data_IF_111014327394
#
_entry.id   IF_111014327394
#
_cell.length_a   1.000
_cell.length_b   1.000
_cell.length_c   1.000
_cell.angle_alpha   90.00
_cell.angle_beta   90.00
_cell.angle_gamma   90.00
#
_symmetry.space_group_name_H-M   'P 1'
#
loop_
_entity.id
_entity.type
_entity.pdbx_description
1 polymer ?
#
# COMPACT_ATOMS: atom_id res chain seq x y z
N UNK A 1 -0.99 -20.55 -0.81
CA UNK A 1 0.17 -18.79 -0.81
C UNK A 1 0.85 -19.46 -2.05
N UNK A 2 1.72 -20.09 -2.36
CA UNK A 2 2.93 -20.77 -3.35
C UNK A 2 2.05 -21.54 -4.48
N UNK A 3 0.89 -22.15 -4.45
CA UNK A 3 0.39 -23.02 -4.92
C UNK A 3 -0.73 -22.38 -5.83
N UNK A 4 -1.33 -21.47 -5.23
CA UNK A 4 -1.84 -19.93 -5.24
C UNK A 4 -1.39 -19.60 -6.16
N UNK A 5 0.01 -18.76 -6.54
CA UNK A 5 0.49 -18.02 -7.24
C UNK A 5 0.93 -19.22 -8.26
N UNK A 6 1.49 -19.79 -8.52
CA UNK A 6 1.44 -21.31 -9.34
C UNK A 6 0.37 -20.96 -10.42
N UNK A 7 -0.54 -21.28 -10.09
CA UNK A 7 -2.21 -21.38 -10.35
C UNK A 7 -2.33 -20.01 -11.51
N UNK A 8 -1.79 -19.05 -10.96
CA UNK A 8 -2.22 -17.25 -11.16
C UNK A 8 -0.45 -17.16 -12.56
N UNK A 9 0.32 -17.73 -12.55
CA UNK A 9 1.58 -18.45 -13.86
C UNK A 9 0.88 -18.19 -15.36
N UNK A 10 1.23 -16.87 -16.22
CA UNK A 10 1.19 -17.36 -17.68
C UNK A 10 2.50 -17.02 -17.86
N UNK A 11 3.12 -18.52 -19.11
CA UNK A 11 3.87 -18.43 -19.46
C UNK A 11 3.45 -18.45 -21.36
N UNK A 12 4.26 -17.45 -21.77
CA UNK A 12 4.02 -17.16 -23.22
C UNK A 12 5.34 -16.31 -23.52
N UNK A 13 5.10 -15.89 -25.13
CA UNK A 13 6.32 -15.69 -25.79
C UNK A 13 7.67 -14.52 -25.00
N UNK A 14 6.66 -14.26 -24.72
CA UNK A 14 7.50 -12.48 -24.21
C UNK A 14 7.68 -12.47 -22.68
N UNK A 15 7.50 -13.77 -21.93
CA UNK A 15 8.11 -13.80 -20.96
C UNK A 15 7.23 -14.25 -19.44
N UNK A 16 7.23 -14.15 -18.08
CA UNK A 16 6.96 -15.03 -17.10
C UNK A 16 5.84 -13.76 -16.71
N UNK A 17 4.67 -14.20 -16.41
CA UNK A 17 3.16 -12.96 -16.38
C UNK A 17 2.64 -13.70 -15.07
N UNK A 18 1.79 -12.81 -14.46
CA UNK A 18 0.72 -13.48 -13.56
C UNK A 18 -0.84 -12.62 -13.61
N UNK A 19 -2.01 -13.00 -13.95
CA UNK A 19 -3.10 -12.90 -14.15
C UNK A 19 -3.37 -12.36 -12.69
N UNK A 20 -4.19 -11.61 -12.76
CA UNK A 20 -5.04 -11.06 -11.27
C UNK A 20 -6.17 -12.02 -11.05
N UNK A 21 -7.07 -12.52 -12.45
CA UNK A 21 -8.26 -13.25 -11.56
C UNK A 21 -8.19 -14.03 -12.87
N UNK A 22 -8.44 -15.24 -11.78
CA UNK A 22 -7.74 -17.21 -12.07
C UNK A 22 -9.10 -17.19 -13.28
N UNK A 23 -10.09 -16.90 -13.38
CA UNK A 23 -11.32 -17.31 -14.14
C UNK A 23 -11.49 -15.82 -15.24
N UNK A 24 -11.61 -14.72 -14.87
CA UNK A 24 -11.89 -14.00 -15.38
C UNK A 24 -10.92 -12.99 -16.62
N UNK A 25 -9.71 -13.55 -16.23
CA UNK A 25 -8.26 -13.16 -17.22
C UNK A 25 -8.45 -14.44 -18.02
N UNK A 26 -8.36 -15.60 -17.42
CA UNK A 26 -8.13 -16.79 -17.96
C UNK A 26 -8.34 -17.21 -18.92
N UNK A 27 -9.46 -16.66 -19.03
CA UNK A 27 -10.81 -16.44 -20.12
C UNK A 27 -10.69 -15.55 -21.39
N UNK A 28 -9.75 -14.06 -21.33
CA UNK A 28 -9.73 -12.95 -21.94
C UNK A 28 -8.24 -12.89 -22.77
N UNK A 29 -7.73 -13.94 -21.87
CA UNK A 29 -6.10 -14.11 -21.81
C UNK A 29 -5.46 -12.65 -22.20
N UNK A 30 -5.38 -11.91 -20.83
CA UNK A 30 -5.61 -10.09 -20.19
C UNK A 30 -4.24 -10.38 -19.28
N UNK A 31 -3.40 -10.03 -19.86
CA UNK A 31 -2.03 -9.48 -18.64
C UNK A 31 -2.56 -8.44 -18.39
N UNK A 32 -2.50 -7.96 -17.10
CA UNK A 32 -2.54 -6.81 -16.14
C UNK A 32 -1.43 -7.00 -15.21
N UNK A 33 -0.69 -5.50 -15.41
CA UNK A 33 -0.12 -5.10 -14.31
C UNK A 33 0.16 -5.29 -13.06
N UNK A 34 -1.22 -5.65 -12.06
CA UNK A 34 -1.39 -5.83 -10.89
C UNK A 34 -1.27 -7.34 -10.67
N UNK A 35 -1.25 -8.05 -11.26
CA UNK A 35 -0.96 -9.47 -11.59
C UNK A 35 0.30 -9.74 -11.03
N UNK A 36 1.38 -9.26 -12.10
CA UNK A 36 2.82 -9.65 -12.11
C UNK A 36 3.32 -8.58 -10.88
N UNK A 37 2.61 -7.40 -10.92
CA UNK A 37 3.11 -6.76 -9.47
C UNK A 37 2.90 -7.47 -7.93
N UNK A 38 1.59 -7.76 -8.12
CA UNK A 38 1.16 -8.52 -6.90
C UNK A 38 2.19 -9.95 -6.55
N UNK A 39 2.48 -10.61 -7.51
CA UNK A 39 3.23 -11.78 -7.38
C UNK A 39 4.75 -11.73 -6.86
N UNK A 40 5.32 -10.49 -7.60
CA UNK A 40 6.55 -9.59 -6.47
C UNK A 40 6.40 -9.67 -5.34
N UNK A 41 5.31 -8.67 -5.28
CA UNK A 41 4.72 -8.34 -3.69
C UNK A 41 5.13 -9.08 -2.87
N UNK A 42 3.95 -10.34 -3.02
CA UNK A 42 4.29 -11.97 -2.68
C UNK A 42 4.87 -12.59 -2.30
N UNK A 43 6.21 -13.12 -3.66
CA UNK A 43 7.68 -13.55 -3.32
C UNK A 43 8.53 -12.50 -2.25
N UNK A 44 8.46 -11.31 -2.81
CA UNK A 44 9.28 -10.51 -1.46
C UNK A 44 8.58 -10.68 -0.30
N UNK A 45 7.42 -10.69 0.45
CA UNK A 45 6.56 -11.11 1.96
C UNK A 45 7.31 -12.50 2.31
N UNK A 46 7.51 -13.49 1.33
CA UNK A 46 7.91 -14.74 1.74
C UNK A 46 9.19 -15.32 1.40
N UNK A 47 10.39 -14.30 1.39
CA UNK A 47 11.59 -14.53 1.27
C UNK A 47 11.69 -16.07 -0.49
N UNK A 48 10.81 -15.53 -1.02
CA UNK A 48 11.19 -16.54 -2.77
C UNK A 48 10.86 -15.11 -3.97
N UNK A 49 11.70 -14.09 -3.94
CA UNK A 49 12.00 -13.38 -4.98
C UNK A 49 13.31 -13.96 -5.88
N UNK A 50 13.09 -13.84 -7.08
CA UNK A 50 14.25 -14.75 -8.02
C UNK A 50 15.18 -14.52 -7.49
N UNK A 51 16.17 -15.58 -7.48
CA UNK A 51 17.74 -15.22 -7.46
C UNK A 51 18.26 -15.58 -8.66
N UNK A 52 19.54 -14.49 -8.72
CA UNK A 52 20.06 -15.01 -10.03
C UNK A 52 19.78 -13.69 -11.31
N UNK A 53 20.85 -13.24 -11.65
CA UNK A 53 20.80 -11.95 -12.49
C UNK A 53 19.75 -12.08 -13.58
N UNK A 54 19.84 -13.14 -14.47
CA UNK A 54 18.75 -13.99 -15.42
C UNK A 54 17.03 -13.87 -15.17
N UNK A 55 17.06 -14.73 -13.99
CA UNK A 55 15.70 -14.51 -13.33
C UNK A 55 15.28 -13.26 -12.85
N UNK A 56 15.78 -12.43 -12.39
CA UNK A 56 15.89 -10.76 -12.08
C UNK A 56 15.30 -10.39 -13.38
N UNK A 57 16.21 -10.21 -14.60
CA UNK A 57 16.04 -9.47 -16.00
C UNK A 57 15.00 -9.98 -16.25
N UNK A 58 14.41 -11.50 -16.48
CA UNK A 58 13.26 -11.67 -16.93
C UNK A 58 12.07 -10.96 -16.44
N UNK A 59 12.08 -11.22 -15.05
CA UNK A 59 10.59 -10.71 -13.90
C UNK A 59 10.67 -9.16 -14.41
N UNK A 60 12.18 -8.17 -14.33
CA UNK A 60 11.77 -7.16 -14.72
C UNK A 60 11.67 -6.47 -16.18
N UNK A 61 12.04 -7.04 -16.87
CA UNK A 61 11.54 -7.21 -18.69
C UNK A 61 9.86 -7.25 -18.52
N UNK A 62 9.30 -8.33 -18.31
CA UNK A 62 7.94 -8.46 -18.32
C UNK A 62 7.59 -6.92 -17.35
N UNK A 63 7.41 -7.07 -16.11
CA UNK A 63 7.44 -5.57 -15.63
C UNK A 63 7.02 -4.74 -16.28
N UNK A 64 8.29 -4.22 -17.02
CA UNK A 64 8.86 -3.50 -17.97
C UNK A 64 7.79 -3.18 -19.29
N UNK A 65 7.39 -4.27 -19.65
CA UNK A 65 6.65 -4.40 -21.01
C UNK A 65 5.49 -3.46 -20.86
N UNK A 66 4.53 -3.53 -19.32
CA UNK A 66 3.55 -2.96 -19.56
C UNK A 66 3.45 -1.10 -19.21
N UNK A 67 5.37 -0.71 -19.61
CA UNK A 67 5.07 1.18 -19.24
C UNK A 67 5.12 1.12 -21.50
N UNK A 68 4.06 2.08 -21.14
CA UNK A 68 3.59 2.88 -21.89
C UNK A 68 4.81 4.20 -22.79
N UNK A 69 5.34 3.85 -24.17
CA UNK A 69 6.54 4.78 -24.40
C UNK A 69 6.56 6.17 -24.26
N UNK A 70 4.94 6.61 -24.75
CA UNK A 70 4.69 8.06 -24.90
C UNK A 70 4.63 8.78 -23.60
N UNK A 71 3.88 8.40 -22.85
CA UNK A 71 3.24 8.44 -21.26
C UNK A 71 3.87 8.12 -20.19
N UNK A 72 5.04 7.66 -20.77
CA UNK A 72 5.57 6.79 -19.03
C UNK A 72 4.71 5.75 -18.37
N UNK A 73 3.63 6.03 -18.82
CA UNK A 73 2.45 5.18 -17.22
C UNK A 73 2.44 3.07 -17.65
N UNK A 74 1.77 3.28 -16.21
CA UNK A 74 1.53 1.61 -16.60
C UNK A 74 0.09 1.77 -16.34
N UNK A 75 -0.08 1.65 -17.30
CA UNK A 75 -2.05 1.46 -17.19
C UNK A 75 -2.44 0.51 -17.12
N UNK A 76 -3.03 0.25 -15.24
CA UNK A 76 -3.91 -1.46 -15.54
C UNK A 76 -5.52 -0.55 -15.29
N UNK A 77 -5.75 -2.13 -15.69
CA UNK A 77 -7.14 -2.55 -15.70
C UNK A 77 -8.74 -1.72 -14.75
N UNK A 78 -8.08 -1.51 -13.75
CA UNK A 78 -8.95 -1.08 -12.26
C UNK A 78 -8.90 -0.09 -11.42
N UNK A 79 -7.33 0.41 -11.31
CA UNK A 79 -7.03 1.67 -10.72
C UNK A 79 -6.75 2.54 -11.66
N UNK A 80 -6.90 4.07 -10.85
CA UNK A 80 -6.25 5.16 -11.09
C UNK A 80 -4.96 4.54 -12.08
N UNK A 81 -4.63 5.60 -12.77
CA UNK A 81 -3.11 5.75 -13.73
C UNK A 81 -1.76 5.82 -12.66
N UNK A 82 -2.27 6.91 -12.18
CA UNK A 82 -1.46 6.74 -10.97
C UNK A 82 -0.86 6.08 -10.03
N UNK A 83 -2.06 5.74 -9.20
CA UNK A 83 -1.72 4.56 -8.13
C UNK A 83 -0.96 3.27 -8.99
N UNK A 84 -1.55 2.88 -10.33
CA UNK A 84 -0.98 1.36 -11.35
C UNK A 84 0.60 1.69 -11.66
N UNK A 85 1.07 3.04 -11.90
CA UNK A 85 2.22 3.17 -12.11
C UNK A 85 2.86 3.60 -10.66
N UNK A 86 2.37 3.99 -9.59
CA UNK A 86 3.28 3.46 -8.20
C UNK A 86 3.14 2.53 -8.13
N UNK A 87 2.32 1.70 -7.96
CA UNK A 87 2.62 0.04 -7.38
C UNK A 87 3.28 -0.92 -8.39
N UNK A 88 3.34 -1.00 -10.01
CA UNK A 88 4.50 -1.33 -11.31
C UNK A 88 5.77 -0.86 -10.45
N UNK A 89 5.89 0.33 -10.36
CA UNK A 89 7.32 1.17 -10.46
C UNK A 89 7.78 -0.16 -8.71
N UNK A 90 7.24 0.27 -7.89
CA UNK A 90 7.27 -0.42 -6.53
C UNK A 90 8.01 -1.94 -6.63
N UNK A 91 7.25 -2.50 -7.68
CA UNK A 91 7.42 -3.82 -8.09
C UNK A 91 8.71 -3.94 -8.68
N UNK A 92 8.91 -2.74 -9.33
CA UNK A 92 10.16 -2.65 -10.39
C UNK A 92 11.35 -3.22 -8.86
N UNK A 93 11.35 -1.54 -8.03
CA UNK A 93 12.16 -1.65 -7.19
C UNK A 93 12.69 -2.82 -6.53
N UNK A 94 11.59 -3.89 -6.01
CA UNK A 94 12.15 -4.99 -5.98
C UNK A 94 13.02 -5.81 -6.40
N UNK A 95 13.14 -5.71 -7.42
CA UNK A 95 13.99 -6.59 -8.38
C UNK A 95 15.04 -6.06 -8.96
N UNK A 96 15.54 -4.68 -7.73
CA UNK A 96 16.41 -3.62 -8.45
C UNK A 96 16.56 -3.27 -9.62
N UNK A 97 15.58 -3.25 -10.62
CA UNK A 97 14.71 -2.78 -11.71
C UNK A 97 14.27 -1.28 -11.78
N UNK A 98 14.11 -0.53 -12.87
CA UNK A 98 13.42 0.39 -12.69
C UNK A 98 12.52 0.59 -14.38
N UNK A 99 12.02 1.67 -14.67
CA UNK A 99 11.14 2.11 -15.76
C UNK A 99 12.17 2.52 -16.70
N UNK A 100 11.49 1.87 -17.63
CA UNK A 100 12.60 2.19 -19.02
C UNK A 100 12.18 3.08 -20.04
N UNK A 101 10.77 4.18 -19.46
CA UNK A 101 10.52 5.38 -20.17
C UNK A 101 10.78 6.26 -18.85
N UNK A 102 10.53 7.79 -19.43
CA UNK A 102 10.72 8.79 -18.38
C UNK A 102 9.24 8.82 -18.18
N UNK A 103 8.63 9.50 -16.85
CA UNK A 103 6.73 9.06 -16.39
C UNK A 103 6.82 10.91 -16.74
N UNK A 104 6.52 10.32 -18.67
CA UNK A 104 5.69 12.43 -19.07
C UNK A 104 4.53 12.43 -18.57
N UNK A 105 3.79 11.55 -17.99
CA UNK A 105 2.36 12.46 -17.30
C UNK A 105 2.49 12.59 -16.13
N UNK A 106 3.85 12.40 -15.42
CA UNK A 106 3.70 13.19 -13.94
C UNK A 106 4.82 14.44 -14.12
N UNK A 107 5.11 14.94 -15.40
CA UNK A 107 6.27 15.49 -15.57
C UNK A 107 5.68 17.43 -15.18
N UNK A 108 4.10 17.72 -14.42
CA UNK A 108 3.35 18.64 -13.86
C UNK A 108 3.97 18.62 -12.52
N UNK A 109 3.85 17.31 -12.09
CA UNK A 109 4.05 17.49 -10.53
C UNK A 109 5.70 17.16 -10.11
N UNK A 110 6.64 17.40 -11.30
CA UNK A 110 8.39 17.45 -11.16
C UNK A 110 8.67 19.14 -10.26
N UNK A 111 7.69 20.03 -10.22
CA UNK A 111 8.08 21.45 -10.11
C UNK A 111 7.46 20.98 -8.33
N UNK A 112 7.75 22.11 -7.65
CA UNK A 112 7.03 22.74 -6.39
C UNK A 112 5.73 23.19 -6.67
N UNK A 113 5.64 24.07 -7.22
CA UNK A 113 3.97 24.37 -8.00
C UNK A 113 2.99 23.28 -8.27
N UNK A 114 3.54 22.03 -8.94
CA UNK A 114 2.54 21.37 -9.57
C UNK A 114 2.40 20.57 -8.86
N UNK A 115 3.03 19.99 -7.98
CA UNK A 115 3.38 18.93 -6.60
C UNK A 115 1.84 19.50 -5.34
N UNK A 116 2.31 20.52 -5.11
CA UNK A 116 1.26 21.30 -4.18
C UNK A 116 -0.12 21.95 -4.78
N UNK A 117 -0.41 21.87 -6.17
CA UNK A 117 -1.66 22.10 -6.59
C UNK A 117 -2.01 20.47 -6.85
N UNK A 118 -1.66 19.20 -7.25
CA UNK A 118 -1.76 18.52 -6.98
C UNK A 118 -2.80 17.93 -5.54
N UNK A 119 -1.95 18.63 -4.70
CA UNK A 119 -1.87 17.74 -3.29
C UNK A 119 -3.38 18.76 -2.23
N UNK A 120 -3.38 19.88 -2.84
CA UNK A 120 -4.56 20.70 -2.85
C UNK A 120 -5.77 20.31 -3.46
N UNK A 121 -5.78 19.80 -4.69
CA UNK A 121 -6.50 19.48 -5.81
C UNK A 121 -7.44 18.13 -4.98
N UNK A 122 -6.82 17.42 -4.16
CA UNK A 122 -7.23 16.19 -4.04
C UNK A 122 -8.64 16.54 -2.82
N UNK A 123 -9.52 15.16 -3.07
CA UNK A 123 -10.96 15.26 -2.66
C UNK A 123 -10.61 14.91 -1.10
N UNK A 124 -9.63 15.98 0.01
CA UNK A 124 -9.63 15.65 1.12
C UNK A 124 -10.67 14.91 2.18
N UNK A 125 -12.10 15.81 1.56
CA UNK A 125 -13.55 15.37 2.57
C UNK A 125 -14.34 14.49 2.59
N UNK A 126 -14.78 14.06 0.64
CA UNK A 126 -15.39 13.15 0.63
C UNK A 126 -14.75 12.06 0.23
N UNK A 127 -13.57 11.90 -0.47
CA UNK A 127 -13.30 10.60 -0.98
C UNK A 127 -11.47 10.65 -0.14
N UNK A 128 -11.11 10.90 1.09
CA UNK A 128 -9.54 10.99 1.52
C UNK A 128 -8.94 9.69 1.34
N UNK A 129 -9.32 8.01 1.37
CA UNK A 129 -8.98 6.96 1.00
C UNK A 129 -8.29 6.65 -0.29
N UNK A 130 -9.17 7.21 -1.30
CA UNK A 130 -9.13 7.45 -2.46
C UNK A 130 -8.09 8.32 -3.27
N UNK A 131 -8.33 9.28 -2.90
CA UNK A 131 -7.50 10.23 -3.26
C UNK A 131 -5.92 10.52 -3.17
N UNK A 132 -5.83 9.94 -1.55
CA UNK A 132 -4.78 9.63 -1.25
C UNK A 132 -3.62 9.04 -1.78
N UNK A 133 -4.15 7.82 -3.12
CA UNK A 133 -3.59 6.82 -3.58
C UNK A 133 -2.56 7.92 -4.72
N UNK A 134 -3.06 9.38 -5.01
CA UNK A 134 -2.74 9.84 -5.91
C UNK A 134 -1.74 10.76 -5.36
N UNK A 135 -1.58 10.88 -4.55
CA UNK A 135 -0.64 11.88 -3.57
C UNK A 135 0.55 11.19 -2.94
N UNK A 136 0.39 10.16 -2.84
CA UNK A 136 1.42 9.29 -2.04
C UNK A 136 1.92 8.63 -3.48
N UNK A 137 0.96 8.24 -4.34
CA UNK A 137 1.72 7.62 -5.69
C UNK A 137 2.48 8.21 -6.18
N UNK A 138 2.99 9.39 -6.64
CA UNK A 138 3.14 10.77 -7.01
C UNK A 138 4.72 10.55 -6.34
N UNK A 139 4.75 10.63 -5.26
CA UNK A 139 5.98 10.48 -4.25
C UNK A 139 7.00 9.04 -4.68
N UNK A 140 6.09 8.04 -4.54
CA UNK A 140 6.57 6.65 -5.37
C UNK A 140 7.10 6.42 -6.48
N UNK A 141 6.03 7.10 -7.59
CA UNK A 141 6.68 7.03 -8.70
C UNK A 141 8.10 7.81 -8.88
N UNK A 142 7.89 8.98 -8.86
CA UNK A 142 9.11 9.98 -9.04
C UNK A 142 10.02 9.97 -8.22
N UNK A 143 10.49 9.59 -7.13
CA UNK A 143 11.58 8.87 -6.40
C UNK A 143 12.22 7.60 -6.20
N UNK A 144 11.15 6.72 -6.69
CA UNK A 144 11.93 5.36 -7.10
C UNK A 144 12.58 5.34 -8.83
N UNK A 145 11.81 6.41 -9.38
CA UNK A 145 12.62 6.47 -10.72
C UNK A 145 13.38 7.06 -11.14
N UNK A 146 13.95 8.18 -9.84
CA UNK A 146 14.95 9.05 -9.67
C UNK A 146 14.46 9.97 -10.63
N UNK A 147 13.65 10.86 -10.65
CA UNK A 147 13.40 11.33 -11.57
C UNK A 147 13.08 12.56 -11.15
N UNK A 148 13.33 13.00 -9.76
CA UNK A 148 13.36 14.22 -8.98
C UNK A 148 14.37 13.72 -7.68
N UNK A 149 15.14 14.86 -7.23
CA UNK A 149 16.06 15.11 -5.88
C UNK A 149 15.43 15.30 -5.35
N UNK A 150 16.44 15.68 -3.61
CA UNK A 150 15.99 15.54 -2.30
C UNK A 150 15.42 16.89 -2.43
N UNK A 151 15.65 18.04 -3.00
CA UNK A 151 14.65 18.81 -3.04
C UNK A 151 13.25 19.30 -3.07
N UNK A 152 12.92 18.71 -4.41
CA UNK A 152 11.99 18.33 -4.48
C UNK A 152 11.45 17.13 -3.10
N UNK A 153 11.65 16.13 -2.96
CA UNK A 153 11.53 15.64 -1.47
C UNK A 153 11.02 16.28 -0.19
N UNK A 154 11.99 17.35 0.09
CA UNK A 154 11.83 18.03 1.15
C UNK A 154 10.05 19.02 0.81
N UNK A 155 9.90 18.92 -0.02
CA UNK A 155 8.99 20.29 -0.61
C UNK A 155 7.59 18.80 0.13
N UNK A 156 8.10 18.19 -0.56
CA UNK A 156 6.58 16.62 -0.68
C UNK A 156 6.62 16.67 1.50
N UNK A 157 7.18 16.82 1.93
CA UNK A 157 7.40 16.13 3.30
C UNK A 157 7.23 17.45 4.37
N UNK A 158 7.67 19.14 3.47
CA UNK A 158 6.96 20.35 4.57
C UNK A 158 5.76 20.35 3.90
N UNK A 159 5.24 20.13 3.27
CA UNK A 159 3.86 19.95 2.68
C UNK A 159 2.72 19.10 3.27
N UNK A 160 3.09 17.84 3.79
CA UNK A 160 2.65 16.75 4.74
C UNK A 160 2.73 17.24 6.14
N UNK A 161 3.74 18.17 6.33
CA UNK A 161 3.89 18.67 8.03
C UNK A 161 3.05 19.87 8.20
N UNK A 162 2.93 20.40 7.66
CA UNK A 162 1.93 21.52 7.50
C UNK A 162 0.75 21.50 7.90
N UNK A 163 0.27 19.96 6.76
CA UNK A 163 -0.83 19.90 6.66
C UNK A 163 -1.39 18.47 7.43
N UNK A 164 -0.66 17.96 8.44
CA UNK A 164 -0.95 17.28 9.52
C UNK A 164 -1.76 17.97 10.31
N UNK A 165 -3.30 17.27 10.60
CA UNK A 165 -4.08 17.82 11.85
C UNK A 165 -3.71 17.66 13.19
N UNK A 166 -3.54 18.78 14.05
CA UNK A 166 -2.81 18.44 15.20
C UNK A 166 -4.10 18.12 16.29
N UNK A 167 -5.46 18.08 15.94
CA UNK A 167 -6.19 17.30 16.70
C UNK A 167 -6.50 16.15 16.61
N UNK A 168 -6.23 15.14 15.25
CA UNK A 168 -6.56 13.98 14.72
C UNK A 168 -5.13 13.09 14.95
N UNK A 169 -3.87 14.17 14.97
CA UNK A 169 -2.40 13.14 13.84
C UNK A 169 -2.33 12.61 12.20
N UNK A 170 -3.98 13.23 11.86
CA UNK A 170 -4.20 12.72 10.35
C UNK A 170 -3.82 13.76 9.48
N UNK A 171 -4.23 13.03 8.21
CA UNK A 171 -3.99 14.20 6.92
C UNK A 171 -5.96 14.42 6.24
N UNK A 172 -6.01 15.38 6.09
CA UNK A 172 -5.70 16.66 6.20
C UNK A 172 -6.41 17.61 7.24
N UNK A 173 -5.46 18.41 7.34
CA UNK A 173 -5.65 20.05 8.73
C UNK A 173 -6.74 20.58 8.34
N UNK A 174 -8.11 20.73 8.74
CA UNK A 174 -9.21 21.72 8.50
C UNK A 174 -10.41 20.56 7.27
N UNK A 175 -9.99 19.07 6.89
CA UNK A 175 -10.80 18.65 6.07
C UNK A 175 -11.61 17.33 6.77
N UNK A 176 -11.49 16.97 7.90
CA UNK A 176 -11.71 16.27 9.18
C UNK A 176 -12.83 16.10 9.46
N UNK A 177 -13.04 17.56 10.60
CA UNK A 177 -14.02 18.00 11.16
C UNK A 177 -13.99 19.31 11.30
N UNK A 178 -15.48 19.68 11.75
CA UNK A 178 -15.70 20.88 11.75
C UNK A 178 -15.19 21.69 12.65
N UNK A 179 -15.76 23.08 13.34
CA UNK A 179 -15.02 23.87 14.09
C UNK A 179 -15.92 23.19 15.30
N UNK A 180 -17.18 22.19 15.38
CA UNK A 180 -18.16 21.69 16.79
C UNK A 180 -17.98 20.16 16.81
N UNK A 181 -16.17 19.83 15.82
CA UNK A 181 -15.98 18.86 16.14
C UNK A 181 -16.38 17.18 15.31
N UNK A 182 -17.64 17.66 14.30
CA UNK A 182 -18.57 16.85 13.48
C UNK A 182 -17.73 16.55 12.24
N UNK A 183 -17.68 15.14 11.91
CA UNK A 183 -17.07 14.87 10.61
C UNK A 183 -17.38 16.03 9.38
N UNK A 184 -16.84 15.90 8.51
CA UNK A 184 -16.92 17.03 7.08
C UNK A 184 -17.78 16.36 6.15
N UNK A 185 -17.49 15.29 6.19
CA UNK A 185 -17.85 14.42 4.76
C UNK A 185 -17.61 12.83 4.97
N UNK A 186 -16.36 12.05 4.68
CA UNK A 186 -15.80 10.58 4.65
C UNK A 186 -15.96 10.02 6.25
N UNK A 187 -16.28 9.19 6.77
CA UNK A 187 -16.05 8.48 7.81
C UNK A 187 -14.67 8.66 8.49
N UNK A 188 -14.16 8.93 9.63
CA UNK A 188 -13.10 8.69 10.46
C UNK A 188 -11.81 7.96 10.15
N UNK A 189 -12.41 7.02 9.44
CA UNK A 189 -12.13 5.89 9.01
C UNK A 189 -11.13 6.06 7.61
N UNK A 190 -12.16 6.55 6.67
CA UNK A 190 -11.60 7.04 5.67
C UNK A 190 -10.15 7.91 5.65
N UNK A 191 -10.30 8.65 6.47
CA UNK A 191 -9.48 9.56 6.52
C UNK A 191 -7.88 9.10 7.40
N UNK A 192 -8.21 7.72 8.57
CA UNK A 192 -6.90 6.92 8.91
C UNK A 192 -6.33 6.22 7.28
N UNK A 193 -7.37 5.62 6.19
CA UNK A 193 -6.88 4.92 5.40
C UNK A 193 -6.24 5.77 4.60
N UNK A 194 -6.42 6.80 4.12
CA UNK A 194 -6.21 8.23 3.30
C UNK A 194 -4.32 8.49 3.95
N UNK A 195 -4.25 8.55 5.29
CA UNK A 195 -2.98 9.14 5.87
C UNK A 195 -1.79 7.91 6.01
N UNK A 196 -2.84 6.77 6.32
CA UNK A 196 -1.72 5.62 5.77
C UNK A 196 -1.10 5.33 4.66
N UNK A 197 -1.53 5.77 3.40
CA UNK A 197 -0.67 5.80 2.18
C UNK A 197 0.61 6.72 2.07
N UNK A 198 0.31 7.98 2.95
CA UNK A 198 1.60 8.55 3.38
C UNK A 198 2.78 8.29 4.48
N UNK A 199 2.02 7.60 5.17
CA UNK A 199 3.20 7.14 6.28
C UNK A 199 4.14 5.93 6.21
N UNK A 200 3.69 5.29 4.69
CA UNK A 200 4.99 4.26 4.07
C UNK A 200 5.75 5.74 3.28
N UNK A 201 5.55 6.24 2.40
CA UNK A 201 6.79 7.11 2.12
C UNK A 201 7.22 7.93 3.66
N UNK A 202 6.82 8.17 4.40
CA UNK A 202 7.59 8.62 5.64
C UNK A 202 8.35 7.86 6.48
N UNK A 203 7.89 6.73 6.16
CA UNK A 203 8.91 5.79 7.24
C UNK A 203 10.05 5.21 6.12
N UNK A 204 10.19 4.86 4.71
CA UNK A 204 10.99 5.09 3.60
C UNK A 204 11.80 5.67 3.74
N UNK A 205 11.79 7.01 4.39
CA UNK A 205 12.95 8.31 4.64
C UNK A 205 13.03 8.34 5.72
N UNK A 206 12.44 7.66 6.72
CA UNK A 206 12.35 8.06 7.88
C UNK A 206 12.52 9.23 8.65
N UNK A 207 11.58 9.75 8.18
CA UNK A 207 10.54 11.14 7.99
C UNK A 207 9.69 11.20 9.75
N UNK A 208 9.93 11.76 10.72
CA UNK A 208 9.37 12.32 11.70
C UNK A 208 7.64 11.88 11.42
N UNK A 209 6.62 11.45 12.03
CA UNK A 209 5.04 11.50 12.49
C UNK A 209 4.41 12.78 13.01
N UNK A 210 3.86 13.58 12.14
CA UNK A 210 3.84 15.08 13.00
C UNK A 210 2.70 14.16 14.19
N UNK A 211 2.73 14.78 15.32
CA UNK A 211 1.23 14.57 16.53
C UNK A 211 0.76 13.00 16.36
N UNK A 212 2.02 12.55 16.40
CA UNK A 212 2.08 10.84 16.86
C UNK A 212 1.43 10.05 17.35
N UNK A 213 1.62 11.33 18.89
CA UNK A 213 0.91 10.36 19.65
C UNK A 213 -0.64 10.86 20.05
N UNK A 214 -1.45 12.40 19.22
CA UNK A 214 -2.62 12.36 18.84
C UNK A 214 -3.08 11.31 17.79
N UNK A 215 -1.92 10.86 17.01
CA UNK A 215 -2.55 9.87 15.48
C UNK A 215 -3.15 8.18 16.59
N UNK A 216 -1.98 8.05 17.38
CA UNK A 216 -2.00 7.30 18.41
C UNK A 216 -3.60 7.15 19.27
N UNK A 217 -3.96 8.15 20.13
CA UNK A 217 -4.76 8.49 20.65
C UNK A 217 -6.16 8.19 19.68
N UNK A 218 -6.19 9.04 18.26
CA UNK A 218 -6.99 8.77 17.39
C UNK A 218 -7.17 7.73 16.80
N UNK A 219 -6.34 6.64 16.50
CA UNK A 219 -6.58 4.93 16.18
C UNK A 219 -7.10 4.06 17.56
N UNK A 220 -6.40 4.71 18.77
CA UNK A 220 -8.10 3.67 19.92
C UNK A 220 -9.01 4.41 19.85
N UNK A 221 -9.45 5.65 20.20
CA UNK A 221 -10.69 5.84 19.72
C UNK A 221 -11.74 5.59 18.88
N UNK A 222 -11.01 5.91 17.66
CA UNK A 222 -11.64 4.77 16.57
C UNK A 222 -11.84 3.48 16.86
N UNK A 223 -11.28 2.66 17.00
CA UNK A 223 -11.79 1.24 17.65
C UNK A 223 -12.25 1.51 19.05
N UNK A 224 -12.40 2.13 19.79
CA UNK A 224 -13.38 1.68 20.75
C UNK A 224 -15.03 2.56 20.44
N UNK A 225 -15.06 3.33 19.56
CA UNK A 225 -16.11 3.59 19.15
C UNK A 225 -17.16 2.57 18.69
N UNK A 226 -16.29 1.82 17.75
CA UNK A 226 -16.46 0.65 16.74
C UNK A 226 -17.16 1.44 15.80
N UNK A 227 -16.87 2.66 15.48
CA UNK A 227 -17.13 3.59 14.34
C UNK A 227 -16.34 3.04 12.77
N UNK A 228 -16.15 2.21 13.13
CA UNK A 228 -14.66 1.28 11.87
C UNK A 228 -16.31 0.49 10.63
N UNK A 229 -16.15 1.06 9.41
CA UNK A 229 -16.94 0.45 8.44
C UNK A 229 -16.02 -0.75 8.17
N UNK A 230 -16.47 -2.26 8.84
CA UNK A 230 -16.12 -3.25 8.11
C UNK A 230 -15.94 -3.57 7.13
N UNK A 231 -15.12 -3.88 6.03
CA UNK A 231 -15.33 -3.64 4.79
C UNK A 231 -16.42 -5.28 4.54
N UNK A 232 -17.43 -5.26 3.62
CA UNK A 232 -17.97 -6.12 3.40
C UNK A 232 -17.58 -7.29 2.82
N UNK A 233 -16.30 -7.16 2.15
CA UNK A 233 -15.52 -8.06 1.26
C UNK A 233 -14.31 -8.67 2.63
N UNK A 234 -14.21 -9.74 3.00
CA UNK A 234 -13.62 -10.50 3.51
C UNK A 234 -12.18 -10.41 3.83
N UNK A 235 -11.88 -9.91 2.76
CA UNK A 235 -10.28 -10.09 2.07
C UNK A 235 -10.38 -8.48 1.57
N UNK A 236 -9.82 -7.37 2.75
CA UNK A 236 -9.37 -6.09 1.67
C UNK A 236 -7.93 -5.01 2.48
N UNK A 237 -7.52 -4.43 2.34
CA UNK A 237 -6.44 -3.94 3.24
C UNK A 237 -6.81 -3.40 4.04
N UNK A 238 -7.46 -3.56 4.27
CA UNK A 238 -7.98 -2.83 6.00
C UNK A 238 -6.93 -2.98 7.30
N UNK A 239 -7.00 -4.21 7.14
CA UNK A 239 -5.90 -4.67 8.27
C UNK A 239 -4.91 -4.07 8.07
N UNK A 240 -4.29 -4.09 7.18
CA UNK A 240 -2.82 -3.29 6.60
C UNK A 240 -3.07 -1.53 7.17
N UNK A 241 -4.11 -0.89 6.62
CA UNK A 241 -4.23 0.21 6.76
C UNK A 241 -3.88 0.70 8.22
N UNK A 242 -4.63 -0.20 9.37
CA UNK A 242 -4.92 0.70 10.36
C UNK A 242 -3.53 -0.12 11.28
N UNK A 243 -3.23 -1.42 11.07
CA UNK A 243 -2.18 -2.06 11.81
C UNK A 243 -0.75 -1.30 11.69
N UNK A 244 -0.62 -1.00 9.99
CA UNK A 244 0.58 -0.44 9.99
C UNK A 244 0.64 1.04 10.65
N UNK A 245 -0.20 2.22 10.52
CA UNK A 245 -0.35 3.11 11.34
C UNK A 245 -0.23 2.93 13.17
N UNK A 246 -0.09 2.39 13.22
CA UNK A 246 0.18 2.16 14.78
C UNK A 246 1.28 1.38 14.57
N UNK A 247 1.37 0.43 13.83
CA UNK A 247 3.40 0.12 13.70
C UNK A 247 4.09 0.79 13.48
N UNK A 248 4.22 1.94 13.03
CA UNK A 248 4.68 3.12 12.57
C UNK A 248 4.84 4.38 13.56
N UNK A 249 3.88 4.41 14.34
CA UNK A 249 3.56 5.11 15.19
C UNK A 249 4.69 4.22 16.73
N UNK A 250 4.44 3.22 16.66
CA UNK A 250 5.33 2.53 17.85
C UNK A 250 6.70 2.33 17.32
N UNK A 251 7.08 2.88 16.21
CA UNK A 251 8.60 2.81 16.12
C UNK A 251 9.28 4.18 16.22
N UNK A 252 8.04 5.66 16.87
CA UNK A 252 8.91 6.85 16.93
C UNK A 252 8.24 7.55 18.80
N UNK A 253 7.17 6.68 19.16
CA UNK A 253 6.77 7.02 20.33
C UNK A 253 6.24 5.36 21.09
N UNK A 254 6.37 5.58 22.69
CA UNK A 254 5.93 4.96 23.35
C UNK A 254 4.92 5.07 24.20
N UNK A 255 3.93 6.19 23.57
CA UNK A 255 2.54 6.63 24.22
C UNK A 255 1.46 5.35 24.06
N UNK A 256 1.17 5.38 25.34
CA UNK A 256 0.11 4.13 25.26
C UNK A 256 0.28 3.04 24.86
N UNK A 257 1.77 2.53 24.50
CA UNK A 257 1.99 1.31 24.10
C UNK A 257 1.43 -0.18 24.07
N UNK A 258 1.33 -0.48 25.82
CA UNK A 258 0.74 -1.66 26.26
C UNK A 258 -0.93 -1.28 25.29
N UNK A 259 -1.55 -0.63 25.15
CA UNK A 259 -3.11 -0.52 24.69
C UNK A 259 -3.04 -0.39 23.06
N UNK A 260 -1.86 0.11 22.30
CA UNK A 260 -2.01 -0.44 21.20
C UNK A 260 -1.64 -1.54 20.77
N UNK A 261 -0.75 -2.41 21.31
CA UNK A 261 -0.31 -3.82 21.37
C UNK A 261 -1.62 -4.92 21.26
N UNK A 262 -2.68 -4.40 22.79
CA UNK A 262 -4.03 -4.97 23.22
C UNK A 262 -5.03 -5.14 22.04
N UNK A 263 -5.02 -3.31 21.11
CA UNK A 263 -5.85 -3.19 20.45
C UNK A 263 -5.78 -3.74 19.10
N UNK A 264 -4.20 -4.06 18.73
CA UNK A 264 -3.82 -4.57 17.73
C UNK A 264 -4.58 -6.15 17.50
N UNK A 265 -4.06 -6.82 18.88
CA UNK A 265 -4.44 -8.05 18.89
C UNK A 265 -6.25 -8.45 18.83
N UNK A 266 -6.90 -7.56 19.50
CA UNK A 266 -8.35 -7.37 19.36
C UNK A 266 -8.72 -7.43 17.95
N UNK A 267 -8.32 -6.08 17.35
CA UNK A 267 -8.71 -6.03 16.11
C UNK A 267 -8.27 -7.40 14.82
N UNK A 268 -6.85 -7.92 14.76
CA UNK A 268 -6.58 -8.80 13.98
C UNK A 268 -7.36 -10.49 14.43
N UNK A 269 -7.95 -10.80 15.32
CA UNK A 269 -8.91 -11.50 15.48
C UNK A 269 -9.71 -11.92 14.55
N UNK A 270 -10.93 -11.20 14.02
CA UNK A 270 -11.19 -11.66 12.79
C UNK A 270 -10.76 -11.92 11.61
N UNK A 271 -9.74 -11.29 11.32
CA UNK A 271 -9.00 -11.68 10.26
C UNK A 271 -8.46 -12.84 10.14
N UNK A 272 -7.51 -13.41 11.32
CA UNK A 272 -7.09 -14.09 11.58
C UNK A 272 -8.11 -15.52 11.44
N UNK A 273 -8.80 -15.44 12.35
CA UNK A 273 -10.04 -16.27 11.81
C UNK A 273 -10.82 -16.59 10.58
N UNK A 274 -11.12 -15.72 9.68
CA UNK A 274 -11.34 -15.26 8.77
C UNK A 274 -10.39 -16.18 7.38
N UNK A 275 -8.76 -15.50 7.57
CA UNK A 275 -8.11 -16.52 7.31
C UNK A 275 -7.59 -18.38 6.67
N UNK A 276 -7.78 -18.46 8.35
CA UNK A 276 -7.93 -19.96 8.93
C UNK A 276 -8.98 -20.40 8.13
N UNK A 277 -10.38 -20.23 8.36
CA UNK A 277 -11.56 -20.45 7.67
C UNK A 277 -11.41 -20.63 5.76
N UNK A 278 -10.90 -19.75 5.38
CA UNK A 278 -10.47 -20.08 4.26
C UNK A 278 -9.26 -21.15 3.42
N UNK A 279 -8.27 -21.11 4.28
CA UNK A 279 -7.80 -22.17 4.42
C UNK A 279 -8.13 -23.64 4.42
N UNK A 280 -8.82 -23.97 5.60
CA UNK A 280 -10.05 -25.05 5.75
C UNK A 280 -11.36 -25.49 4.63
N UNK A 281 -11.12 -24.65 3.72
CA UNK A 281 -12.31 -24.35 2.79
C UNK A 281 -11.76 -24.74 1.75
N UNK A 282 -10.22 -24.09 1.34
CA UNK A 282 -9.89 -24.80 -0.08
C UNK A 282 -8.39 -24.93 -0.14
N UNK A 283 -7.44 -25.50 0.81
CA UNK A 283 -6.15 -25.63 1.33
C UNK A 283 -5.50 -25.80 -0.06
N UNK A 284 -5.97 -26.04 -1.51
CA UNK A 284 -4.94 -25.78 -2.93
C UNK A 284 -5.06 -24.28 -3.58
N UNK A 285 -6.11 -23.71 -3.44
CA UNK A 285 -6.56 -22.53 -4.31
C UNK A 285 -7.43 -21.66 -3.52
N UNK A 286 -7.41 -20.71 -2.04
CA UNK A 286 -7.95 -19.89 -1.41
C UNK A 286 -8.34 -18.90 -2.02
N UNK A 287 -7.67 -18.45 -3.23
CA UNK A 287 -7.86 -16.91 -3.33
C UNK A 287 -8.11 -16.97 -5.28
N UNK A 288 -9.08 -16.35 -5.93
CA UNK A 288 -9.59 -16.22 -7.02
C UNK A 288 -8.79 -14.49 -7.69
N UNK A 289 -8.73 -13.88 -7.04
CA UNK A 289 -8.06 -12.89 -6.62
C UNK A 289 -6.44 -12.35 -6.59
N UNK A 290 -5.54 -12.45 -6.49
CA UNK A 290 -4.38 -12.56 -6.78
C UNK A 290 -3.64 -10.86 -5.91
N UNK A 291 -4.75 -9.24 -5.76
CA UNK A 291 -4.32 -8.52 -5.15
C UNK A 291 -4.98 -8.99 -3.93
N UNK A 292 -6.20 -9.16 -3.71
CA UNK A 292 -6.40 -9.76 -2.50
C UNK A 292 -5.93 -10.31 -1.92
N UNK A 293 -4.76 -11.57 -1.97
CA UNK A 293 -4.13 -12.45 -1.91
C UNK A 293 -3.02 -11.48 -1.29
N UNK A 294 -2.50 -10.77 -1.91
CA UNK A 294 -1.53 -10.10 -1.76
C UNK A 294 -1.66 -8.64 -0.67
N UNK A 295 -3.34 -8.51 -0.51
CA UNK A 295 -3.22 -7.38 0.81
C UNK A 295 -3.48 -8.71 2.01
N UNK A 296 -4.35 -10.03 1.91
CA UNK A 296 -3.76 -10.53 3.16
C UNK A 296 -2.83 -10.91 3.07
N UNK A 297 -1.54 -11.02 2.58
CA UNK A 297 -0.06 -11.71 3.07
C UNK A 297 0.40 -10.61 3.61
N UNK A 298 0.14 -9.19 3.46
CA UNK A 298 0.68 -7.94 3.43
C UNK A 298 0.57 -7.70 4.72
N UNK A 299 -1.16 -7.87 5.33
CA UNK A 299 -1.77 -7.75 6.65
C UNK A 299 -1.35 -8.50 7.86
N UNK A 300 -0.63 -10.10 7.00
CA UNK A 300 -0.35 -10.83 7.95
C UNK A 300 1.22 -10.41 8.29
N UNK A 301 1.58 -10.44 7.68
CA UNK A 301 3.26 -9.82 7.28
C UNK A 301 3.51 -8.52 9.01
N UNK A 302 2.43 -7.67 8.46
CA UNK A 302 2.33 -6.37 9.74
C UNK A 302 2.06 -6.62 10.82
N UNK A 303 1.21 -7.31 11.36
CA UNK A 303 0.72 -8.34 12.25
C UNK A 303 1.95 -9.53 13.06
N UNK A 304 2.52 -10.00 11.97
CA UNK A 304 3.33 -10.62 12.35
C UNK A 304 4.38 -9.78 13.13
N UNK A 305 4.78 -8.62 12.51
CA UNK A 305 5.85 -7.96 13.34
C UNK A 305 5.75 -6.93 14.39
N UNK A 306 3.70 -6.95 14.95
CA UNK A 306 3.86 -6.04 16.27
C UNK A 306 3.28 -7.40 17.15
N UNK A 307 2.80 -8.34 17.01
CA UNK A 307 2.34 -9.65 17.58
C UNK A 307 2.61 -10.52 16.88
N UNK A 308 3.97 -10.91 16.92
CA UNK A 308 4.61 -12.68 16.34
C UNK A 308 3.94 -13.90 17.02
N UNK A 309 3.52 -13.97 17.94
CA UNK A 309 2.96 -14.87 18.43
C UNK A 309 1.21 -14.94 17.91
N UNK A 310 0.88 -14.34 17.15
CA UNK A 310 -0.59 -14.59 16.38
C UNK A 310 -0.46 -14.86 15.08
N UNK A 311 1.30 -15.00 14.30
CA UNK A 311 1.07 -15.37 12.92
C UNK A 311 2.43 -16.19 13.03
N UNK A 312 2.52 -17.48 12.70
CA UNK A 312 3.47 -18.29 13.09
C UNK A 312 4.07 -19.02 11.45
N UNK A 313 5.16 -18.70 11.22
CA UNK A 313 5.14 -18.74 9.77
C UNK A 313 6.68 -19.87 9.75
N UNK A 314 7.14 -20.54 9.03
CA UNK A 314 8.30 -21.23 9.29
C UNK A 314 9.67 -20.53 8.93
N UNK A 315 9.08 -19.38 8.57
CA UNK A 315 10.33 -18.04 7.82
C UNK A 315 9.81 -16.71 8.16
N UNK A 316 10.56 -15.70 9.13
CA UNK A 316 9.20 -14.62 9.21
C UNK A 316 8.90 -13.93 7.60
N UNK A 317 8.02 -13.24 7.25
CA UNK A 317 7.38 -12.67 6.65
C UNK A 317 7.98 -10.99 6.49
N UNK A 318 8.01 -10.83 5.37
CA UNK A 318 9.18 -9.44 5.54
C UNK A 318 7.81 -8.40 5.01
N UNK A 319 7.93 -7.41 5.52
CA UNK A 319 7.10 -6.53 5.06
C UNK A 319 7.35 -5.38 3.88
N UNK A 320 6.60 -5.79 2.69
CA UNK A 320 6.54 -5.04 1.05
C UNK A 320 6.96 -3.96 1.60
N UNK A 321 6.05 -2.97 2.61
CA UNK A 321 6.39 -1.13 2.62
C UNK A 321 7.63 -0.71 3.11
N UNK A 322 8.59 -1.81 4.05
CA UNK A 322 9.92 -1.47 4.66
C UNK A 322 10.41 -1.21 3.78
N UNK A 323 10.84 -1.75 2.49
CA UNK A 323 11.71 -1.66 1.48
C UNK A 323 11.63 -0.33 0.52
N UNK A 324 9.73 -0.42 -0.13
CA UNK A 324 9.45 0.08 -0.90
C UNK A 324 8.01 0.97 -0.88
N UNK A 325 8.16 2.37 -1.11
CA UNK A 325 6.60 2.76 -0.41
C UNK A 325 5.11 3.16 -1.33
N UNK A 326 4.77 1.61 -1.89
CA UNK A 326 3.58 1.72 -2.18
C UNK A 326 3.16 0.23 -2.77
N UNK A 327 1.86 0.26 -1.99
CA UNK A 327 0.99 -1.32 -2.58
C UNK A 327 -0.34 -0.75 -2.69
#
# INVERSE_FOLDING_TARGET
MLLTLDAHLVEDAKGIFYERFLRADKQAGRTDVYGTADAANLLYTVNGLPEGETAKSAWTQALQSFQEQGSGMFRGLYHNELHSAAFAISALELLDGKPLYPLQQFAAYRSKEGLYELLEQLDWVQQPWGESQKGSGVFASLVLAQEVDSAWEAWYFDWLKEQADPATGLWRKGCIVDEYGELRGAPLFHHLAGSFHYLFNLAYRNQPIPYVEELVDTCIALFRSEQWEQPKEQLSFFEIDWVYVLGCCLKQTSHRREEVLAVIRESAAPFLAYIEKLGEQSPAEPFEDLHSLCGAVSGLAVIQQLAPELVLTDRPLKLVLDRRPFI
#
